data_IF_387689172947
#
_entry.id   IF_387689172947
#
_cell.length_a   1.000
_cell.length_b   1.000
_cell.length_c   1.000
_cell.angle_alpha   90.00
_cell.angle_beta   90.00
_cell.angle_gamma   90.00
#
_symmetry.space_group_name_H-M   'P 1'
#
loop_
_entity.id
_entity.type
_entity.pdbx_description
1 polymer ?
#
# COMPACT_ATOMS: atom_id res chain seq x y z
N UNK A 1 25.75 16.09 -6.48
CA UNK A 1 24.01 14.83 -7.06
C UNK A 1 24.73 13.42 -7.03
N UNK A 2 23.82 12.71 -6.70
CA UNK A 2 24.03 10.93 -7.32
C UNK A 2 22.67 10.82 -7.65
N UNK A 3 22.78 10.17 -9.14
CA UNK A 3 21.47 10.06 -9.73
C UNK A 3 20.53 9.23 -9.27
N UNK A 4 19.34 9.05 -9.56
CA UNK A 4 18.48 8.73 -8.85
C UNK A 4 18.51 7.35 -9.37
N UNK A 5 18.43 6.69 -8.32
CA UNK A 5 18.28 4.94 -8.59
C UNK A 5 16.89 4.51 -9.20
N UNK A 6 17.09 3.98 -10.76
CA UNK A 6 15.81 3.49 -11.21
C UNK A 6 15.50 2.10 -10.90
N UNK A 7 13.94 1.66 -10.68
CA UNK A 7 13.53 0.37 -10.82
C UNK A 7 14.44 -0.58 -11.48
N UNK A 8 15.04 -0.62 -12.00
CA UNK A 8 16.21 -1.24 -12.98
C UNK A 8 17.29 -1.68 -11.88
N UNK A 9 18.38 -0.83 -11.38
CA UNK A 9 18.88 -0.21 -10.36
C UNK A 9 18.36 -1.53 -8.87
N UNK A 10 17.47 -0.73 -8.66
CA UNK A 10 16.86 -1.90 -7.29
C UNK A 10 16.65 -3.07 -7.60
N UNK A 11 16.26 -3.47 -9.11
CA UNK A 11 16.14 -5.17 -9.41
C UNK A 11 17.67 -5.60 -9.44
N UNK A 12 18.90 -5.03 -9.94
CA UNK A 12 20.28 -5.60 -9.95
C UNK A 12 20.61 -5.61 -8.42
N UNK A 13 20.79 -4.53 -7.84
CA UNK A 13 20.97 -4.16 -6.04
C UNK A 13 20.19 -5.76 -5.30
N UNK A 14 18.71 -6.29 -4.94
CA UNK A 14 18.47 -6.79 -4.57
C UNK A 14 18.56 -8.06 -4.96
N UNK A 15 18.64 -8.67 -6.23
CA UNK A 15 19.65 -10.20 -6.81
C UNK A 15 20.37 -10.65 -5.58
N UNK A 16 21.61 -10.09 -5.18
CA UNK A 16 22.43 -11.31 -3.98
C UNK A 16 21.74 -10.86 -2.75
N UNK A 17 20.65 -10.35 -2.73
CA UNK A 17 19.66 -10.16 -1.17
C UNK A 17 18.58 -10.92 -1.06
N UNK A 18 18.30 -11.29 -2.14
CA UNK A 18 17.12 -12.41 -2.19
C UNK A 18 17.08 -13.71 -1.64
N UNK A 19 18.16 -14.24 -1.50
CA UNK A 19 18.13 -15.17 -0.50
C UNK A 19 17.99 -15.22 1.06
N UNK A 20 17.96 -14.41 1.26
CA UNK A 20 18.22 -13.65 2.80
C UNK A 20 16.84 -13.33 2.70
N UNK A 21 15.84 -13.21 2.27
CA UNK A 21 14.89 -12.04 2.17
C UNK A 21 13.56 -13.07 2.02
N UNK A 22 14.05 -13.75 1.04
CA UNK A 22 12.96 -14.97 0.68
C UNK A 22 13.29 -16.50 1.07
N UNK A 23 14.32 -17.00 1.11
CA UNK A 23 14.69 -18.22 1.33
C UNK A 23 14.07 -19.06 -0.09
N UNK A 24 13.88 -19.92 0.25
CA UNK A 24 13.12 -21.20 -0.31
C UNK A 24 12.86 -20.95 -1.87
N UNK A 25 11.72 -19.27 -1.86
CA UNK A 25 11.38 -18.77 -2.72
C UNK A 25 12.55 -17.74 -3.85
N UNK A 26 13.89 -17.81 -2.97
CA UNK A 26 14.55 -16.57 -3.48
C UNK A 26 15.06 -17.01 -5.15
N UNK A 27 15.11 -18.46 -5.12
CA UNK A 27 15.70 -18.79 -6.45
C UNK A 27 14.78 -18.46 -7.75
N UNK A 28 13.50 -19.14 -7.81
CA UNK A 28 11.98 -18.69 -7.97
C UNK A 28 12.07 -17.16 -8.73
N UNK A 29 12.01 -16.33 -7.88
CA UNK A 29 12.56 -14.99 -8.25
C UNK A 29 13.78 -14.32 -8.88
N UNK A 30 14.80 -14.72 -8.24
CA UNK A 30 16.07 -14.53 -8.85
C UNK A 30 15.95 -15.18 -10.28
N UNK A 31 15.59 -16.19 -11.01
CA UNK A 31 15.63 -16.68 -11.93
C UNK A 31 14.40 -15.32 -12.87
N UNK A 32 13.13 -15.50 -12.02
CA UNK A 32 12.42 -14.01 -12.85
C UNK A 32 12.82 -12.90 -13.00
N UNK A 33 13.57 -12.02 -12.30
CA UNK A 33 14.53 -10.97 -12.58
C UNK A 33 14.96 -10.65 -13.13
N UNK A 34 15.84 -11.64 -13.57
CA UNK A 34 17.25 -12.02 -14.12
C UNK A 34 16.50 -11.70 -15.83
N UNK A 35 15.62 -12.67 -16.35
CA UNK A 35 14.72 -12.89 -17.54
C UNK A 35 14.16 -11.32 -17.45
N UNK A 36 13.63 -10.27 -16.85
CA UNK A 36 13.16 -9.49 -16.85
C UNK A 36 14.19 -8.28 -17.18
N UNK A 37 15.60 -8.39 -16.31
CA UNK A 37 16.96 -7.48 -16.45
C UNK A 37 17.24 -7.79 -18.21
N UNK A 38 17.49 -9.19 -18.65
CA UNK A 38 17.65 -9.65 -20.02
C UNK A 38 17.42 -8.83 -21.28
N UNK A 39 15.36 -8.45 -20.94
CA UNK A 39 14.86 -8.09 -21.65
C UNK A 39 15.10 -6.28 -21.45
N UNK A 40 15.08 -5.71 -20.28
CA UNK A 40 15.69 -4.24 -20.35
C UNK A 40 16.50 -4.25 -20.87
N UNK A 41 17.46 -5.19 -20.83
CA UNK A 41 19.25 -5.10 -22.19
C UNK A 41 18.71 -5.08 -23.49
N UNK A 42 17.72 -5.08 -23.92
CA UNK A 42 17.20 -5.47 -25.36
C UNK A 42 16.59 -4.35 -25.94
N UNK A 43 16.45 -3.00 -24.61
CA UNK A 43 15.55 -2.26 -24.84
C UNK A 43 13.95 -2.24 -23.94
N UNK A 44 13.57 -3.80 -24.19
CA UNK A 44 12.12 -3.69 -23.81
C UNK A 44 11.80 -2.71 -22.16
N UNK A 45 10.57 -2.13 -22.33
CA UNK A 45 9.89 -1.48 -21.09
C UNK A 45 9.04 -2.49 -19.89
N UNK A 46 10.64 -2.87 -18.87
CA UNK A 46 10.18 -3.86 -18.10
C UNK A 46 9.89 -3.58 -16.46
N UNK A 47 9.77 -1.90 -16.23
CA UNK A 47 9.54 -1.39 -15.16
C UNK A 47 8.31 -2.03 -14.42
N UNK A 48 7.10 -1.68 -15.16
CA UNK A 48 5.89 -1.90 -14.39
C UNK A 48 6.14 -3.65 -13.77
N UNK A 49 6.88 -4.66 -14.65
CA UNK A 49 6.70 -6.37 -14.50
C UNK A 49 7.69 -6.21 -12.56
N UNK A 50 8.58 -5.91 -13.40
CA UNK A 50 9.72 -5.35 -12.00
C UNK A 50 8.89 -5.41 -11.07
N UNK A 51 7.84 -4.05 -10.84
CA UNK A 51 7.46 -3.63 -9.47
C UNK A 51 6.64 -4.94 -9.29
N UNK A 52 5.75 -5.33 -9.92
CA UNK A 52 5.08 -6.49 -9.40
C UNK A 52 5.12 -7.98 -9.19
N UNK A 53 6.40 -8.04 -9.71
CA UNK A 53 7.54 -9.35 -9.38
C UNK A 53 7.79 -9.14 -7.63
N UNK A 54 8.48 -7.69 -7.54
CA UNK A 54 8.89 -7.78 -6.21
C UNK A 54 7.74 -6.96 -5.27
N UNK A 55 6.77 -6.89 -5.60
CA UNK A 55 5.55 -6.47 -5.33
C UNK A 55 4.55 -7.74 -4.75
N UNK A 56 4.50 -9.17 -5.02
CA UNK A 56 3.87 -9.60 -4.56
C UNK A 56 4.92 -10.55 -3.35
N UNK A 57 6.07 -10.35 -2.96
CA UNK A 57 6.27 -10.37 -1.91
C UNK A 57 6.65 -9.45 -0.74
N UNK A 58 6.27 -9.52 0.61
CA UNK A 58 6.37 -8.55 1.30
C UNK A 58 7.63 -7.91 1.88
N UNK A 59 8.40 -8.90 1.93
CA UNK A 59 9.86 -8.56 2.36
C UNK A 59 10.92 -8.11 1.19
N UNK A 60 10.13 -8.36 0.23
CA UNK A 60 11.15 -7.80 -1.27
C UNK A 60 10.88 -5.94 -1.65
N UNK A 61 8.99 -5.85 -1.17
CA UNK A 61 8.62 -4.48 -1.32
C UNK A 61 8.26 -4.11 -0.45
N UNK A 62 8.69 -4.12 0.74
CA UNK A 62 9.91 -3.17 1.73
C UNK A 62 11.06 -2.64 1.27
N UNK A 63 11.91 -3.77 1.05
CA UNK A 63 13.42 -3.45 0.66
C UNK A 63 13.36 -2.52 -0.63
N UNK A 64 12.46 -2.86 -1.57
CA UNK A 64 12.68 -2.09 -2.91
C UNK A 64 12.27 -0.36 -2.18
N UNK A 65 10.97 -0.44 -1.41
CA UNK A 65 10.63 0.40 -1.12
C UNK A 65 11.51 1.74 -0.04
N UNK A 66 11.90 0.96 0.63
CA UNK A 66 13.60 1.55 1.17
C UNK A 66 14.24 2.31 0.34
N UNK A 67 14.81 1.08 -0.79
CA UNK A 67 15.79 1.92 -1.85
C UNK A 67 15.39 3.16 -2.40
N UNK A 68 13.98 3.30 -2.97
CA UNK A 68 13.73 4.65 -3.85
C UNK A 68 13.41 5.62 -3.25
N UNK A 69 12.70 5.37 -1.40
CA UNK A 69 12.48 6.19 -0.56
C UNK A 69 14.44 7.10 -0.35
N UNK A 70 15.32 6.59 -0.50
CA UNK A 70 16.53 7.38 -0.54
C UNK A 70 16.52 8.44 -1.95
N UNK A 71 16.27 8.14 -2.74
CA UNK A 71 16.34 9.49 -4.36
C UNK A 71 14.79 10.65 -3.93
N UNK A 72 13.47 10.48 -2.82
CA UNK A 72 12.79 11.17 -3.55
C UNK A 72 13.18 12.68 -2.62
N UNK A 73 14.02 12.95 -2.74
CA UNK A 73 13.99 14.96 -3.12
C UNK A 73 13.01 15.24 -3.80
N UNK A 74 11.69 15.23 -3.47
CA UNK A 74 10.80 15.84 -3.98
C UNK A 74 9.79 15.00 -4.98
N UNK A 75 9.29 14.02 -4.55
CA UNK A 75 8.46 13.20 -5.09
C UNK A 75 7.15 12.85 -4.17
N UNK A 76 6.08 12.86 -3.54
CA UNK A 76 5.24 12.73 -2.68
C UNK A 76 4.63 11.41 -3.03
N UNK A 77 5.32 10.24 -2.80
CA UNK A 77 4.24 8.75 -3.00
C UNK A 77 4.55 8.36 -1.27
N UNK A 78 4.00 9.65 -0.41
CA UNK A 78 3.72 8.69 0.91
C UNK A 78 2.36 8.05 0.90
N UNK A 79 2.43 6.96 1.12
CA UNK A 79 1.51 5.76 2.40
C UNK A 79 2.31 6.10 3.77
N UNK A 80 2.69 7.23 3.92
CA UNK A 80 3.51 7.49 5.00
C UNK A 80 2.65 8.89 5.38
N UNK A 81 2.02 8.43 6.92
CA UNK A 81 1.45 9.54 7.16
C UNK A 81 2.51 10.35 7.98
N UNK A 82 2.97 11.28 7.44
CA UNK A 82 3.90 12.48 7.75
C UNK A 82 2.49 13.85 8.78
N UNK A 83 2.57 13.98 9.81
CA UNK A 83 1.73 15.15 10.48
C UNK A 83 2.36 15.99 10.41
N UNK A 84 2.27 17.13 9.46
CA UNK A 84 2.20 18.39 9.40
C UNK A 84 2.10 19.31 10.88
N UNK A 85 3.14 19.87 11.44
CA UNK A 85 2.95 20.67 12.77
C UNK A 85 1.91 22.07 11.86
N UNK A 86 1.02 21.46 12.27
CA UNK A 86 -0.40 22.01 12.19
C UNK A 86 -1.88 21.58 13.15
N UNK A 87 -2.02 21.86 13.74
CA UNK A 87 -3.25 21.56 14.63
C UNK A 87 -4.23 20.12 14.36
N UNK A 88 -3.75 19.40 15.40
CA UNK A 88 -4.78 17.81 15.42
C UNK A 88 -6.23 18.98 14.82
N UNK A 89 -6.97 18.09 13.77
CA UNK A 89 -7.93 18.36 14.00
C UNK A 89 -8.15 16.83 12.89
N UNK A 90 -7.77 15.86 12.96
CA UNK A 90 -8.07 14.29 12.41
C UNK A 90 -9.71 14.11 12.62
N UNK A 91 -10.11 14.38 11.09
CA UNK A 91 -11.67 14.37 11.13
C UNK A 91 -11.89 12.87 11.42
N UNK A 92 -12.64 13.18 12.62
CA UNK A 92 -13.64 11.86 13.13
C UNK A 92 -13.66 11.21 12.28
N UNK A 93 -13.76 9.87 11.82
CA UNK A 93 -14.38 8.99 11.12
C UNK A 93 -15.95 8.78 11.81
N UNK A 94 -16.76 9.08 10.78
CA UNK A 94 -17.56 9.36 11.28
C UNK A 94 -18.84 7.88 11.11
N UNK A 95 -18.56 6.75 11.84
CA UNK A 95 -18.98 5.35 12.03
C UNK A 95 -21.01 5.80 12.47
N UNK A 96 -21.88 4.92 11.67
CA UNK A 96 -22.71 4.80 11.76
C UNK A 96 -23.41 3.43 12.59
N UNK A 97 -24.21 3.05 13.32
CA UNK A 97 -24.69 1.94 13.57
C UNK A 97 -26.00 1.98 14.23
N UNK A 98 -26.60 1.03 14.18
CA UNK A 98 -27.98 0.55 14.48
C UNK A 98 -28.67 1.30 15.80
N UNK A 99 -29.67 2.08 16.07
CA UNK A 99 -29.49 2.55 17.01
C UNK A 99 -30.81 1.85 18.38
N UNK A 100 -30.77 0.43 17.68
CA UNK A 100 -31.63 -0.54 18.62
C UNK A 100 -30.86 -1.59 19.39
N UNK A 101 -30.89 -1.30 20.77
CA UNK A 101 -29.96 -2.00 21.78
C UNK A 101 -29.75 -3.30 21.49
N UNK A 102 -28.93 -4.08 21.38
CA UNK A 102 -28.13 -5.50 21.34
C UNK A 102 -28.14 -5.98 19.88
N UNK A 103 -28.32 -4.94 18.82
CA UNK A 103 -28.03 -5.36 17.35
C UNK A 103 -26.81 -5.13 17.31
N UNK A 104 -25.97 -6.89 16.74
CA UNK A 104 -24.74 -7.02 16.58
C UNK A 104 -24.39 -7.16 14.86
N UNK A 105 -24.93 -6.11 14.21
CA UNK A 105 -25.20 -5.67 12.53
C UNK A 105 -23.85 -4.84 13.00
N UNK A 106 -22.39 -5.57 11.98
CA UNK A 106 -21.21 -4.47 11.85
C UNK A 106 -21.77 -2.78 11.64
N UNK A 107 -21.23 -2.11 12.23
CA UNK A 107 -21.17 -0.88 12.08
C UNK A 107 -20.84 -0.19 10.60
N UNK A 108 -21.51 0.72 9.64
CA UNK A 108 -21.20 1.16 8.97
C UNK A 108 -20.23 2.47 8.74
N UNK A 109 -19.51 2.66 7.18
CA UNK A 109 -18.55 3.50 7.21
C UNK A 109 -19.21 3.98 5.72
N UNK A 110 -19.01 5.39 5.61
CA UNK A 110 -19.53 6.27 4.97
C UNK A 110 -18.39 6.39 3.63
N UNK A 111 -18.20 6.21 2.19
CA UNK A 111 -16.73 6.06 1.66
C UNK A 111 -16.65 7.64 0.96
N UNK A 112 -17.97 8.38 0.82
CA UNK A 112 -18.10 9.45 0.23
C UNK A 112 -19.21 10.14 1.18
N UNK A 113 -18.83 11.59 1.00
CA UNK A 113 -19.24 12.75 1.49
C UNK A 113 -20.71 12.95 0.53
N UNK A 114 -21.96 11.95 1.16
CA UNK A 114 -22.84 12.13 0.39
C UNK A 114 -23.57 10.86 0.17
N UNK A 115 -22.85 9.91 0.85
CA UNK A 115 -23.67 8.35 1.04
C UNK A 115 -25.19 8.15 1.35
N UNK A 116 -26.12 7.99 1.03
CA UNK A 116 -27.45 7.64 1.93
C UNK A 116 -27.16 6.89 2.84
N UNK A 117 -27.24 7.23 3.81
CA UNK A 117 -27.23 5.90 5.61
C UNK A 117 -28.02 4.93 5.14
N UNK A 118 -27.45 3.59 5.24
CA UNK A 118 -28.19 2.52 5.17
C UNK A 118 -28.87 2.07 6.09
N UNK A 119 -30.44 1.62 5.90
CA UNK A 119 -30.95 1.11 7.03
C UNK A 119 -30.20 -0.37 7.97
N UNK A 120 -30.33 -0.68 8.96
CA UNK A 120 -30.47 -2.11 9.42
C UNK A 120 -30.62 -3.16 8.67
N UNK A 121 -30.33 -4.17 8.26
CA UNK A 121 -30.82 -5.05 7.90
C UNK A 121 -32.18 -5.76 8.29
N UNK A 122 -31.86 -5.85 9.64
CA UNK A 122 -32.46 -6.71 11.31
C UNK A 122 -33.72 -6.25 11.65
N UNK A 123 -33.58 -4.50 11.82
CA UNK A 123 -34.61 -3.94 12.27
C UNK A 123 -35.06 -2.97 11.16
N UNK A 124 -34.61 -2.95 9.62
CA UNK A 124 -35.31 -2.01 9.38
C UNK A 124 -35.26 -0.11 9.20
N UNK A 125 -34.83 0.03 10.46
CA UNK A 125 -34.65 1.29 11.06
C UNK A 125 -32.94 1.98 10.31
N UNK A 126 -33.13 3.63 10.09
CA UNK A 126 -31.79 3.89 9.24
C UNK A 126 -30.72 3.82 10.41
N UNK A 127 -29.33 3.29 9.98
CA UNK A 127 -27.91 3.84 11.39
C UNK A 127 -27.94 5.18 11.50
N UNK A 128 -27.74 5.78 12.72
CA UNK A 128 -27.00 6.83 13.36
C UNK A 128 -25.96 7.02 13.69
N UNK A 129 -25.51 7.89 13.91
CA UNK A 129 -23.79 8.13 13.79
C UNK A 129 -23.26 8.29 15.64
N UNK A 130 -22.57 7.19 15.43
CA UNK A 130 -22.10 7.11 16.79
C UNK A 130 -20.65 7.80 16.99
N UNK A 131 -20.70 8.90 17.82
CA UNK A 131 -19.66 9.57 18.13
C UNK A 131 -19.01 9.33 19.76
N UNK A 132 -17.72 9.04 19.47
CA UNK A 132 -17.08 8.02 20.31
C UNK A 132 -16.66 9.41 21.45
N UNK A 133 -17.21 9.41 22.13
CA UNK A 133 -16.29 10.76 22.97
C UNK A 133 -14.72 10.08 23.32
#
# INVERSE_FOLDING_TARGET
MSPAIGILDVAREILPVLPKLLGEDAEAVEQSLTRLLERARSGEAVDHEIRVLLGKYPATDRWKRDRLRGNDADGVDEKSYQPLPGQRNTPRAVKYACPVSGCNTPPWFPIDAGDVIPSCEIHGVPFESVSND
#
